data_IF_165252687199
#
_entry.id   IF_165252687199
#
_cell.length_a   1.000
_cell.length_b   1.000
_cell.length_c   1.000
_cell.angle_alpha   90.00
_cell.angle_beta   90.00
_cell.angle_gamma   90.00
#
_symmetry.space_group_name_H-M   'P 1'
#
loop_
_entity.id
_entity.type
_entity.pdbx_description
1 polymer ?
#
# COMPACT_ATOMS: atom_id res chain seq x y z
N UNK A 1 11.12 -5.35 -18.52
CA UNK A 1 11.88 -4.58 -17.44
C UNK A 1 12.02 -5.87 -16.62
N UNK A 2 13.09 -6.17 -16.18
CA UNK A 2 13.91 -6.87 -15.06
C UNK A 2 13.77 -6.78 -13.87
N UNK A 3 13.35 -7.83 -13.34
CA UNK A 3 13.22 -8.32 -11.66
C UNK A 3 13.98 -7.63 -10.73
N UNK A 4 15.62 -6.55 -10.98
CA UNK A 4 16.26 -6.02 -10.41
C UNK A 4 15.28 -4.45 -10.22
N UNK A 5 14.88 -4.21 -11.56
CA UNK A 5 14.39 -2.58 -11.63
C UNK A 5 12.76 -2.91 -10.24
N UNK A 6 11.91 -3.81 -10.30
CA UNK A 6 10.86 -3.77 -10.21
C UNK A 6 11.46 -4.28 -8.54
N UNK A 7 12.13 -4.67 -7.79
CA UNK A 7 12.63 -4.53 -6.23
C UNK A 7 13.09 -3.07 -6.08
N UNK A 8 13.91 -2.67 -6.93
CA UNK A 8 14.79 -1.11 -6.92
C UNK A 8 13.37 -0.76 -6.85
N UNK A 9 12.21 -0.15 -7.50
CA UNK A 9 11.19 0.23 -7.48
C UNK A 9 10.46 -0.04 -6.30
N UNK A 10 10.18 -1.01 -5.83
CA UNK A 10 8.90 -1.40 -4.50
C UNK A 10 10.21 -1.14 -3.51
N UNK A 11 11.32 -1.29 -3.59
CA UNK A 11 12.24 -0.80 -2.18
C UNK A 11 11.71 0.47 -1.71
N UNK A 12 12.09 1.30 -3.31
CA UNK A 12 11.91 2.71 -2.83
C UNK A 12 10.39 3.43 -2.29
N UNK A 13 9.47 2.95 -2.67
CA UNK A 13 8.30 2.75 -2.54
C UNK A 13 8.00 2.72 -1.39
N UNK A 14 8.53 1.52 -0.78
CA UNK A 14 7.85 1.27 0.92
C UNK A 14 9.01 1.95 1.84
N UNK A 15 10.06 2.49 1.44
CA UNK A 15 10.41 3.65 2.42
C UNK A 15 9.70 4.36 2.16
N UNK A 16 9.18 5.22 1.41
CA UNK A 16 8.05 6.39 1.24
C UNK A 16 6.96 5.68 2.40
N UNK A 17 6.15 5.12 1.97
CA UNK A 17 5.25 4.17 2.59
C UNK A 17 5.54 3.81 4.10
N UNK A 18 6.55 3.56 4.47
CA UNK A 18 6.86 3.30 5.79
C UNK A 18 7.09 4.30 6.51
N UNK A 19 8.04 6.12 6.20
CA UNK A 19 7.92 6.87 6.84
C UNK A 19 6.22 7.54 7.29
N UNK A 20 5.31 7.23 6.05
CA UNK A 20 4.42 7.82 6.36
C UNK A 20 3.62 7.03 7.98
N UNK A 21 3.89 5.76 7.64
CA UNK A 21 3.16 4.84 8.63
C UNK A 21 3.71 5.38 9.73
N UNK A 22 5.10 4.91 9.96
CA UNK A 22 5.68 5.93 11.02
C UNK A 22 5.41 6.94 11.70
N UNK A 23 5.04 7.70 10.74
CA UNK A 23 3.81 9.53 11.06
C UNK A 23 2.52 9.13 12.07
N UNK A 24 1.80 8.35 11.40
CA UNK A 24 0.58 7.80 12.14
C UNK A 24 0.76 7.00 13.00
N UNK A 25 1.79 6.17 13.22
CA UNK A 25 2.38 5.41 14.63
C UNK A 25 2.65 6.57 15.70
N UNK A 26 3.13 7.95 14.94
CA UNK A 26 3.36 8.70 15.91
C UNK A 26 2.62 9.49 16.56
N UNK A 27 1.23 9.78 16.04
CA UNK A 27 0.27 10.03 16.23
C UNK A 27 -0.90 9.31 16.53
N UNK A 28 -0.73 7.89 16.89
CA UNK A 28 -1.82 7.17 17.07
C UNK A 28 -2.66 7.15 17.88
N UNK A 29 -2.60 7.98 18.44
CA UNK A 29 -3.71 8.39 19.70
C UNK A 29 -5.12 9.11 19.27
N UNK A 30 -4.52 10.07 18.08
CA UNK A 30 -5.63 10.37 16.77
C UNK A 30 -6.09 9.45 15.66
N UNK A 31 -5.82 8.40 15.87
CA UNK A 31 -6.12 7.51 14.77
C UNK A 31 -6.91 7.26 14.62
N UNK A 32 -8.17 7.55 13.46
CA UNK A 32 -9.30 6.95 12.95
C UNK A 32 -9.31 5.74 12.37
N UNK A 33 -10.21 4.72 13.23
CA UNK A 33 -10.67 3.78 13.18
C UNK A 33 -11.74 2.86 12.95
N UNK A 34 -11.70 2.17 11.88
CA UNK A 34 -13.08 1.12 11.42
C UNK A 34 -12.76 -0.44 11.56
N UNK A 35 -13.81 -0.84 11.96
CA UNK A 35 -14.51 -2.79 12.70
C UNK A 35 -14.54 -2.93 10.67
N UNK A 36 -13.95 -4.10 10.09
CA UNK A 36 -14.59 -4.75 9.13
C UNK A 36 -15.52 -6.23 9.65
N UNK A 37 -14.92 -6.38 10.88
CA UNK A 37 -15.38 -7.60 11.43
C UNK A 37 -15.21 -7.65 12.65
N UNK A 38 -15.37 -9.02 13.43
CA UNK A 38 -15.35 -9.48 14.51
C UNK A 38 -13.41 -9.31 14.68
N UNK A 39 -13.17 -8.41 15.51
CA UNK A 39 -11.48 -8.22 15.58
C UNK A 39 -11.11 -7.97 14.07
N UNK A 40 -11.56 -7.40 13.52
CA UNK A 40 -11.12 -6.89 12.05
C UNK A 40 -10.89 -5.39 11.93
N UNK A 41 -9.67 -4.41 11.85
CA UNK A 41 -9.66 -3.35 12.34
C UNK A 41 -8.87 -3.13 11.01
N UNK A 42 -9.28 -1.70 10.65
CA UNK A 42 -8.81 -0.76 9.29
C UNK A 42 -8.59 0.41 9.97
N UNK A 43 -7.17 1.34 10.05
CA UNK A 43 -7.34 2.46 10.32
C UNK A 43 -7.36 3.75 8.91
N UNK A 44 -7.26 4.69 9.54
CA UNK A 44 -6.85 5.70 8.07
C UNK A 44 -5.53 5.94 7.74
N UNK A 45 -4.54 4.80 8.45
CA UNK A 45 -3.07 4.67 8.06
C UNK A 45 -2.73 3.63 7.13
N UNK A 46 -3.86 2.47 7.27
CA UNK A 46 -3.58 1.14 6.57
C UNK A 46 -4.19 1.75 4.65
N UNK A 47 -5.16 2.23 4.70
CA UNK A 47 -5.83 2.97 3.34
C UNK A 47 -5.00 4.11 3.00
N UNK A 48 -4.53 5.33 3.74
CA UNK A 48 -3.34 5.92 3.12
C UNK A 48 -2.52 5.35 2.74
N UNK A 49 -1.68 4.32 3.32
CA UNK A 49 -0.54 3.85 2.46
C UNK A 49 -0.65 3.12 1.83
N UNK A 50 -1.47 2.28 1.78
CA UNK A 50 -1.66 1.15 0.68
C UNK A 50 -2.10 2.28 -0.72
N UNK A 51 -2.89 3.58 -0.77
CA UNK A 51 -2.83 4.46 -1.59
C UNK A 51 -1.84 4.65 -1.94
N UNK A 52 -0.55 5.07 -1.06
CA UNK A 52 0.69 5.35 -1.90
C UNK A 52 0.88 4.51 -2.41
N UNK A 53 1.49 3.47 -2.01
CA UNK A 53 2.04 1.88 -2.75
C UNK A 53 1.37 1.60 -4.09
N UNK A 54 -0.30 1.90 -3.63
CA UNK A 54 -1.08 1.69 -5.34
C UNK A 54 -0.62 2.28 -6.41
N UNK A 55 -0.68 4.14 -5.87
CA UNK A 55 -0.52 5.03 -7.08
C UNK A 55 1.24 4.85 -7.49
N UNK A 56 2.31 4.96 -6.55
CA UNK A 56 3.68 4.66 -7.23
C UNK A 56 3.87 3.43 -8.08
N UNK A 57 3.30 2.63 -7.80
CA UNK A 57 3.58 1.58 -8.64
C UNK A 57 2.75 0.98 -9.81
N UNK A 58 1.27 2.26 -9.49
CA UNK A 58 0.44 2.01 -10.96
C UNK A 58 1.48 3.31 -11.80
N UNK A 59 1.77 4.40 -11.68
CA UNK A 59 2.56 5.07 -12.29
C UNK A 59 4.13 4.63 -12.61
N UNK A 60 4.86 3.65 -12.60
CA UNK A 60 5.64 3.20 -12.58
C UNK A 60 5.66 1.88 -13.46
N UNK A 61 4.66 1.22 -13.07
CA UNK A 61 4.10 0.33 -13.91
C UNK A 61 2.63 -0.06 -14.62
N UNK A 62 2.21 1.09 -15.04
CA UNK A 62 1.01 1.16 -15.55
C UNK A 62 -0.04 0.03 -16.26
N UNK A 63 0.87 -0.90 -16.87
CA UNK A 63 0.16 -2.72 -17.65
C UNK A 63 0.02 -3.64 -16.28
N UNK A 64 1.04 -3.22 -14.92
CA UNK A 64 0.39 -3.78 -13.88
C UNK A 64 -0.61 -4.22 -12.88
N UNK A 65 -1.36 -5.58 -12.88
CA UNK A 65 -2.28 -5.66 -12.09
C UNK A 65 -1.62 -4.76 -10.17
N UNK A 66 -2.89 -4.73 -9.61
CA UNK A 66 -2.53 -4.41 -8.31
C UNK A 66 -4.06 -5.01 -7.52
N UNK A 67 -3.72 -6.20 -6.06
CA UNK A 67 -4.43 -6.00 -5.20
C UNK A 67 -4.13 -5.70 -4.03
N UNK A 68 -4.96 -4.75 -3.20
CA UNK A 68 -5.08 -4.59 -2.35
C UNK A 68 -5.86 -5.18 -0.76
N UNK A 69 -5.41 -5.34 0.09
CA UNK A 69 -6.12 -5.49 1.35
C UNK A 69 -7.43 -5.02 1.05
N UNK A 70 -7.25 -3.51 1.44
CA UNK A 70 -8.12 -2.37 1.58
C UNK A 70 -9.03 -1.98 0.23
N UNK A 71 -8.58 -1.77 -0.89
CA UNK A 71 -8.79 -1.20 -2.18
C UNK A 71 -9.17 -2.42 -3.30
N UNK A 72 -8.74 -3.60 -3.12
CA UNK A 72 -8.98 -4.86 -3.56
C UNK A 72 -8.45 -4.89 -4.79
N UNK A 73 -8.68 -5.05 -5.98
CA UNK A 73 -8.70 -4.70 -7.39
C UNK A 73 -8.45 -6.03 -8.04
N UNK A 74 -7.71 -6.25 -9.28
CA UNK A 74 -7.68 -7.17 -10.37
C UNK A 74 -6.11 -7.67 -10.72
N UNK A 75 -6.37 -8.89 -10.34
CA UNK A 75 -5.17 -9.86 -10.63
C UNK A 75 -4.92 -9.79 -12.07
N UNK A 76 -4.13 -9.36 -12.53
CA UNK A 76 -3.18 -9.67 -14.01
C UNK A 76 -2.52 -10.71 -14.42
N UNK A 77 -1.95 -10.89 -15.32
CA UNK A 77 -0.91 -11.49 -15.84
C UNK A 77 0.66 -11.59 -14.76
N UNK A 78 1.11 -9.79 -14.48
CA UNK A 78 1.92 -9.30 -13.94
C UNK A 78 0.96 -8.39 -12.87
N UNK A 79 0.69 -8.75 -11.21
CA UNK A 79 0.21 -8.52 -10.37
C UNK A 79 0.82 -8.24 -9.22
N UNK A 80 1.07 -6.71 -8.47
CA UNK A 80 1.62 -6.49 -7.08
C UNK A 80 0.53 -6.90 -6.13
N UNK A 81 0.83 -7.68 -5.23
CA UNK A 81 0.30 -7.95 -3.68
C UNK A 81 1.02 -7.25 -2.72
#
# INVERSE_FOLDING_TARGET
MTIDVRLATATAVIRQAGELAAGYFSRRTDLTRETKGPQDFVSIADREVEKVIRTRLGDAFPADGFLGEESGGVADERCWV
#
